data_IF_886312799995
#
_entry.id   IF_886312799995
#
_cell.length_a   1.000
_cell.length_b   1.000
_cell.length_c   1.000
_cell.angle_alpha   90.00
_cell.angle_beta   90.00
_cell.angle_gamma   90.00
#
_symmetry.space_group_name_H-M   'P 1'
#
loop_
_entity.id
_entity.type
_entity.pdbx_description
1 polymer ?
#
# COMPACT_ATOMS: atom_id res chain seq x y z
N UNK A 1 12.15 41.69 -9.56
CA UNK A 1 11.85 40.36 -9.36
C UNK A 1 12.83 39.66 -9.66
N UNK A 2 13.90 38.92 -9.21
CA UNK A 2 15.18 38.70 -9.06
C UNK A 2 14.36 36.70 -9.61
N UNK A 3 13.93 36.04 -10.31
CA UNK A 3 13.65 35.17 -10.56
C UNK A 3 15.15 33.96 -10.09
N UNK A 4 15.05 33.53 -8.69
CA UNK A 4 15.79 32.81 -8.64
C UNK A 4 15.39 31.15 -8.80
N UNK A 5 15.72 30.93 -9.93
CA UNK A 5 15.81 29.38 -10.37
C UNK A 5 16.69 28.65 -9.38
N UNK A 6 16.11 27.58 -8.50
CA UNK A 6 16.90 27.15 -7.85
C UNK A 6 17.49 25.72 -8.91
N UNK A 7 18.67 26.12 -9.08
CA UNK A 7 19.44 25.23 -9.19
C UNK A 7 18.78 23.73 -8.51
N UNK A 8 18.46 22.78 -9.72
CA UNK A 8 18.20 21.85 -9.01
C UNK A 8 19.34 20.49 -9.07
N UNK A 9 19.60 20.10 -7.81
CA UNK A 9 21.08 19.63 -7.42
C UNK A 9 20.85 18.14 -8.15
N UNK A 10 21.50 18.04 -8.92
CA UNK A 10 21.69 17.38 -9.79
C UNK A 10 21.91 15.31 -9.49
N UNK A 11 21.58 15.26 -8.30
CA UNK A 11 21.81 13.59 -7.44
C UNK A 11 20.70 13.04 -7.28
N UNK A 12 19.32 13.02 -7.39
CA UNK A 12 18.86 12.91 -7.17
C UNK A 12 18.18 11.84 -8.26
N UNK A 13 17.96 10.33 -7.99
CA UNK A 13 17.05 9.53 -9.29
C UNK A 13 15.22 10.21 -9.41
N UNK A 14 15.72 10.27 -10.94
CA UNK A 14 14.36 10.66 -11.59
C UNK A 14 13.16 9.43 -10.95
N UNK A 15 13.51 8.35 -10.61
CA UNK A 15 12.40 7.45 -9.88
C UNK A 15 12.43 8.40 -8.42
N UNK A 16 13.46 8.50 -7.47
CA UNK A 16 13.32 9.05 -6.22
C UNK A 16 12.24 10.47 -5.94
N UNK A 17 12.41 11.26 -6.74
CA UNK A 17 11.59 12.68 -7.59
C UNK A 17 10.57 12.31 -7.82
N UNK A 18 10.00 11.46 -8.70
CA UNK A 18 8.98 10.87 -8.99
C UNK A 18 7.88 10.47 -7.96
N UNK A 19 8.07 9.58 -7.00
CA UNK A 19 8.10 8.95 -6.01
C UNK A 19 7.75 9.84 -4.60
N UNK A 20 8.81 11.02 -4.72
CA UNK A 20 8.88 11.63 -3.48
C UNK A 20 7.25 13.18 -3.58
N UNK A 21 7.06 13.18 -5.08
CA UNK A 21 6.05 14.07 -5.87
C UNK A 21 4.67 13.14 -5.70
N UNK A 22 4.65 11.87 -6.08
CA UNK A 22 3.18 11.62 -5.88
C UNK A 22 3.01 10.84 -4.24
N UNK A 23 3.55 10.64 -3.57
CA UNK A 23 3.34 10.62 -2.01
C UNK A 23 3.12 12.14 -1.85
N UNK A 24 3.67 13.10 -1.68
CA UNK A 24 3.12 14.35 -1.80
C UNK A 24 1.95 14.47 -2.25
N UNK A 25 1.15 14.42 -3.85
CA UNK A 25 0.27 14.80 -3.99
C UNK A 25 -0.85 13.65 -3.25
N UNK A 26 -0.74 12.56 -3.11
CA UNK A 26 -1.89 11.63 -2.74
C UNK A 26 -2.04 12.10 -0.60
N UNK A 27 -0.99 13.05 -0.36
CA UNK A 27 -1.43 13.77 1.19
C UNK A 27 -1.62 14.81 1.12
N UNK A 28 -1.37 15.66 0.14
CA UNK A 28 -1.64 17.45 -0.08
C UNK A 28 -3.13 17.26 -0.79
N UNK A 29 -3.78 16.63 -1.28
CA UNK A 29 -5.28 17.30 -1.31
C UNK A 29 -6.47 16.65 -0.40
N UNK A 30 -6.82 16.83 0.13
CA UNK A 30 -7.90 16.53 1.58
C UNK A 30 -8.51 14.92 1.17
N UNK A 31 -9.30 15.24 -0.08
CA UNK A 31 -9.79 14.24 -0.88
C UNK A 31 -8.88 12.77 -0.74
N UNK A 32 -8.06 13.02 -1.47
CA UNK A 32 -6.94 11.81 -1.38
C UNK A 32 -6.50 11.39 -0.43
N UNK A 33 -5.69 11.99 0.77
CA UNK A 33 -5.51 11.87 1.79
C UNK A 33 -6.78 10.92 2.56
N UNK A 34 -7.75 11.20 2.33
CA UNK A 34 -9.00 10.80 3.14
C UNK A 34 -9.53 9.07 2.16
N UNK A 35 -9.11 9.24 0.63
CA UNK A 35 -9.38 7.94 0.00
C UNK A 35 -8.41 6.67 0.32
N UNK A 36 -7.34 7.22 0.80
CA UNK A 36 -6.02 6.15 1.16
C UNK A 36 -6.15 5.70 2.51
N UNK A 37 -6.01 6.90 3.23
CA UNK A 37 -6.10 6.61 4.64
C UNK A 37 -7.50 6.05 5.47
N UNK A 38 -8.57 6.22 5.20
CA UNK A 38 -9.90 5.50 5.88
C UNK A 38 -9.87 4.26 5.61
N UNK A 39 -9.11 3.41 4.26
CA UNK A 39 -9.49 2.47 4.23
C UNK A 39 -8.38 1.61 4.81
N UNK A 40 -7.09 1.88 4.76
CA UNK A 40 -6.02 2.31 5.60
C UNK A 40 -6.30 1.40 7.23
N UNK A 41 -6.75 2.52 7.26
CA UNK A 41 -7.21 2.58 9.02
C UNK A 41 -7.99 1.31 8.98
N UNK A 42 -8.92 1.05 8.76
CA UNK A 42 -10.41 0.10 8.93
C UNK A 42 -9.50 -1.06 9.08
N UNK A 43 -9.18 -1.35 7.52
CA UNK A 43 -8.13 -2.36 7.44
C UNK A 43 -6.98 -2.85 8.62
N UNK A 44 -5.95 -1.80 9.25
CA UNK A 44 -5.50 -2.25 10.45
C UNK A 44 -6.74 -3.06 11.33
N UNK A 45 -7.39 -2.02 12.17
CA UNK A 45 -8.48 -2.23 13.15
C UNK A 45 -8.50 -3.81 12.51
N UNK A 46 -9.37 -4.01 12.03
CA UNK A 46 -10.11 -5.31 11.03
C UNK A 46 -9.41 -6.28 12.04
N UNK A 47 -7.95 -6.39 11.13
CA UNK A 47 -6.97 -6.93 11.41
C UNK A 47 -6.56 -7.77 13.25
N UNK A 48 -6.50 -6.49 13.44
CA UNK A 48 -5.93 -6.63 14.95
C UNK A 48 -7.26 -6.88 16.06
N UNK A 49 -8.17 -6.28 15.29
CA UNK A 49 -9.62 -7.63 16.32
C UNK A 49 -9.68 -9.07 16.04
N UNK A 50 -9.90 -8.99 14.88
CA UNK A 50 -9.57 -10.79 13.86
C UNK A 50 -8.07 -11.59 14.90
N UNK A 51 -7.13 -10.69 15.13
CA UNK A 51 -6.32 -11.32 15.78
C UNK A 51 -6.30 -11.82 17.36
N UNK A 52 -6.76 -10.28 17.87
CA UNK A 52 -7.38 -10.63 19.30
C UNK A 52 -8.62 -11.57 19.38
N UNK A 53 -9.58 -11.70 18.55
CA UNK A 53 -10.69 -12.60 18.67
C UNK A 53 -9.91 -14.21 18.68
N UNK A 54 -9.19 -14.43 17.74
CA UNK A 54 -8.52 -16.11 17.28
C UNK A 54 -7.49 -16.22 18.69
N UNK A 55 -6.86 -15.12 19.63
CA UNK A 55 -6.18 -15.64 20.48
C UNK A 55 -7.05 -15.70 21.91
N UNK A 56 -8.14 -15.39 22.40
CA UNK A 56 -8.90 -15.37 22.96
C UNK A 56 -10.14 -17.19 22.67
N UNK A 57 -10.08 -17.52 21.42
CA UNK A 57 -10.50 -18.60 21.10
C UNK A 57 -9.97 -19.82 21.81
N UNK A 58 -10.93 -20.71 22.23
CA UNK A 58 -10.68 -21.87 22.91
C UNK A 58 -10.35 -23.11 22.32
N UNK A 59 -9.75 -22.92 21.32
CA UNK A 59 -9.16 -23.95 20.08
C UNK A 59 -7.70 -24.00 20.84
N UNK A 60 -7.45 -25.24 20.29
CA UNK A 60 -5.83 -25.38 21.13
C UNK A 60 -5.38 -26.24 19.91
N UNK A 61 -4.10 -26.08 19.64
CA UNK A 61 -2.91 -27.33 19.02
C UNK A 61 -2.87 -26.64 17.23
N UNK A 62 -2.62 -27.54 17.05
CA UNK A 62 -2.92 -27.41 15.18
C UNK A 62 -4.17 -26.09 14.84
N UNK A 63 -5.24 -26.91 14.79
CA UNK A 63 -6.48 -26.28 14.65
C UNK A 63 -6.39 -24.68 14.76
N UNK A 64 -6.09 -24.20 15.88
CA UNK A 64 -5.69 -22.85 16.14
C UNK A 64 -4.92 -22.52 15.45
N UNK A 65 -3.88 -22.65 15.19
CA UNK A 65 -2.43 -22.00 14.29
C UNK A 65 -2.89 -22.31 12.86
N UNK A 66 -4.12 -23.25 12.13
CA UNK A 66 -4.23 -23.12 11.14
C UNK A 66 -5.76 -22.16 10.94
N UNK A 67 -6.37 -22.22 11.82
CA UNK A 67 -7.52 -20.86 11.88
C UNK A 67 -7.02 -19.56 11.53
N UNK A 68 -5.93 -19.49 12.83
CA UNK A 68 -5.06 -17.89 12.61
C UNK A 68 -4.57 -17.39 11.23
N UNK A 69 -3.79 -18.48 10.75
CA UNK A 69 -3.22 -18.35 9.80
C UNK A 69 -4.29 -18.20 8.19
N UNK A 70 -5.42 -18.84 8.16
CA UNK A 70 -6.28 -18.26 7.30
C UNK A 70 -7.25 -17.59 7.45
N UNK A 71 -7.57 -17.15 8.78
CA UNK A 71 -7.96 -15.84 8.74
C UNK A 71 -8.08 -14.89 9.00
N UNK A 72 -6.07 -14.76 9.14
CA UNK A 72 -5.03 -13.72 8.96
C UNK A 72 -4.69 -13.31 7.65
N UNK A 73 -4.80 -14.00 6.80
CA UNK A 73 -5.10 -14.34 5.02
C UNK A 73 -6.28 -13.75 4.57
N UNK A 74 -7.46 -14.04 5.01
CA UNK A 74 -8.79 -14.15 4.46
C UNK A 74 -8.83 -12.55 4.46
N UNK A 75 -8.77 -11.95 5.71
CA UNK A 75 -9.02 -10.62 6.53
C UNK A 75 -8.34 -9.65 5.17
N UNK A 76 -7.03 -10.31 4.96
CA UNK A 76 -5.96 -9.26 4.05
C UNK A 76 -7.07 -9.20 2.61
N UNK A 77 -7.77 -10.40 2.21
CA UNK A 77 -7.90 -10.39 0.56
C UNK A 77 -9.45 -9.86 0.33
N UNK A 78 -9.70 -10.24 1.53
CA UNK A 78 -11.53 -9.47 1.46
C UNK A 78 -11.83 -7.88 1.87
N UNK A 79 -10.40 -7.39 3.18
CA UNK A 79 -10.63 -6.06 3.34
C UNK A 79 -9.54 -5.02 2.49
N UNK A 80 -9.25 -6.00 1.97
CA UNK A 80 -7.72 -5.28 0.74
C UNK A 80 -8.74 -3.99 0.00
N UNK A 81 -8.54 -2.72 0.35
CA UNK A 81 -9.72 -1.66 0.19
C UNK A 81 -8.71 -1.39 -1.13
N UNK A 82 -9.25 -0.51 -1.94
CA UNK A 82 -8.69 -0.35 -3.25
C UNK A 82 -7.45 1.08 -2.97
N UNK A 83 -6.19 0.10 -3.30
CA UNK A 83 -4.87 0.41 -3.39
C UNK A 83 -4.83 1.83 -3.77
N UNK A 84 -3.81 2.70 -3.08
CA UNK A 84 -3.76 3.79 -3.76
C UNK A 84 -3.36 4.23 -5.26
N UNK A 85 -3.61 3.02 -5.76
CA UNK A 85 -2.81 2.70 -6.84
C UNK A 85 -3.71 2.59 -8.41
N UNK A 86 -4.93 2.46 -7.41
CA UNK A 86 -6.30 2.07 -8.84
C UNK A 86 -6.62 3.46 -9.14
N UNK A 87 -6.25 5.16 -8.46
CA UNK A 87 -6.35 6.12 -9.28
C UNK A 87 -5.15 7.20 -9.38
N UNK A 88 -4.22 6.10 -9.54
CA UNK A 88 -2.59 6.83 -9.38
C UNK A 88 -2.18 7.58 -10.82
N UNK A 89 -3.38 7.32 -12.30
CA UNK A 89 -3.09 8.42 -13.52
C UNK A 89 -4.07 8.81 -13.63
N UNK A 90 -5.18 8.35 -13.24
CA UNK A 90 -7.01 8.99 -13.64
C UNK A 90 -7.21 9.86 -12.60
N UNK A 91 -5.90 10.69 -11.81
CA UNK A 91 -5.78 11.50 -10.74
C UNK A 91 -5.14 12.73 -11.50
N UNK A 92 -4.19 12.12 -12.50
CA UNK A 92 -3.79 12.93 -13.58
C UNK A 92 -4.35 13.98 -14.27
N UNK A 93 -4.99 13.35 -14.80
CA UNK A 93 -6.28 13.55 -15.83
C UNK A 93 -5.58 14.54 -16.98
N UNK A 94 -5.57 15.78 -17.38
CA UNK A 94 -5.23 16.67 -18.10
C UNK A 94 -3.65 16.49 -17.88
N UNK A 95 -3.02 16.22 -17.02
CA UNK A 95 -1.53 16.48 -16.73
C UNK A 95 -0.68 15.16 -17.34
N UNK A 96 -1.32 14.01 -17.56
CA UNK A 96 -1.13 12.71 -18.56
C UNK A 96 -0.43 12.92 -19.70
N UNK A 97 -1.18 13.58 -20.71
CA UNK A 97 -0.53 14.37 -21.81
C UNK A 97 0.98 14.99 -21.60
N UNK A 98 1.22 15.76 -20.53
CA UNK A 98 2.38 16.44 -20.34
C UNK A 98 3.54 15.69 -19.36
N UNK A 99 2.75 14.29 -18.75
CA UNK A 99 3.77 13.22 -18.95
C UNK A 99 3.91 12.63 -20.16
N UNK A 100 3.59 12.29 -20.62
CA UNK A 100 4.36 11.70 -21.90
C UNK A 100 4.71 12.31 -22.54
N UNK A 101 4.69 13.55 -22.77
CA UNK A 101 5.75 14.63 -23.34
C UNK A 101 7.46 14.69 -22.81
N UNK A 102 7.37 13.94 -21.60
CA UNK A 102 8.65 14.39 -21.02
C UNK A 102 9.78 13.30 -21.36
N UNK A 103 10.61 13.91 -21.47
CA UNK A 103 11.63 12.77 -22.10
C UNK A 103 11.92 11.87 -20.95
N UNK A 104 11.43 11.25 -20.43
CA UNK A 104 11.68 10.06 -19.41
C UNK A 104 10.87 8.50 -19.85
N UNK A 105 11.66 8.21 -19.63
CA UNK A 105 10.97 6.89 -20.08
C UNK A 105 9.42 6.29 -18.93
N UNK A 106 8.36 6.19 -20.02
CA UNK A 106 7.32 6.23 -19.31
C UNK A 106 7.27 4.67 -18.40
N UNK A 107 7.87 3.76 -18.60
CA UNK A 107 8.69 2.29 -18.04
C UNK A 107 9.32 2.93 -16.28
N UNK A 108 9.64 4.47 -16.69
CA UNK A 108 10.01 4.43 -14.55
C UNK A 108 9.03 5.61 -14.18
N UNK A 109 8.11 6.05 -14.48
CA UNK A 109 6.90 6.89 -14.23
C UNK A 109 6.17 5.32 -13.55
N UNK A 110 5.66 4.12 -13.91
CA UNK A 110 5.04 3.51 -13.92
C UNK A 110 5.52 2.56 -12.30
N UNK A 111 6.71 2.91 -12.78
CA UNK A 111 7.77 2.31 -11.45
C UNK A 111 8.06 2.64 -10.20
N UNK A 112 7.70 4.33 -10.30
CA UNK A 112 7.46 5.39 -9.19
C UNK A 112 6.13 5.04 -8.72
N UNK A 113 5.02 5.12 -9.46
CA UNK A 113 3.90 4.72 -9.29
C UNK A 113 3.46 3.92 -8.21
N UNK A 114 3.92 2.81 -8.57
CA UNK A 114 4.23 1.33 -8.27
C UNK A 114 4.67 1.21 -6.79
N UNK A 115 5.86 1.88 -6.98
CA UNK A 115 6.87 2.21 -5.45
C UNK A 115 5.92 2.89 -4.47
N UNK A 116 5.47 4.08 -5.13
CA UNK A 116 4.93 5.19 -4.06
C UNK A 116 3.46 4.72 -3.73
N UNK A 117 2.93 3.68 -3.94
CA UNK A 117 1.82 2.81 -3.23
C UNK A 117 2.07 1.77 -2.73
N UNK A 118 3.19 0.74 -3.02
CA UNK A 118 3.42 -0.24 -2.05
C UNK A 118 3.56 0.50 -1.03
N UNK A 119 4.81 1.33 -1.18
CA UNK A 119 4.95 2.22 0.22
C UNK A 119 3.96 2.36 1.26
N UNK A 120 2.90 3.19 0.55
CA UNK A 120 1.66 3.30 1.76
C UNK A 120 1.14 2.05 2.24
N UNK A 121 1.25 0.79 1.23
CA UNK A 121 0.41 -0.32 1.68
C UNK A 121 1.13 -0.90 2.70
N UNK A 122 2.57 -0.68 2.87
CA UNK A 122 2.90 -1.32 3.61
C UNK A 122 3.06 -1.43 5.21
N UNK A 123 2.85 0.14 5.51
CA UNK A 123 2.34 1.16 6.72
C UNK A 123 1.33 0.00 7.09
N UNK A 124 0.46 -0.21 7.10
CA UNK A 124 -0.44 -0.98 7.89
C UNK A 124 0.06 -2.40 8.20
N UNK A 125 0.42 -3.05 7.05
CA UNK A 125 0.47 -4.47 7.30
C UNK A 125 2.28 -4.10 8.45
N UNK A 126 3.03 -3.57 8.43
CA UNK A 126 4.06 -3.44 9.64
C UNK A 126 3.56 -3.24 10.94
N UNK A 127 2.06 -2.05 11.09
CA UNK A 127 1.66 -2.14 12.04
C UNK A 127 1.15 -3.00 12.42
N UNK A 128 0.23 -4.00 11.54
CA UNK A 128 -0.42 -5.41 12.21
C UNK A 128 0.70 -6.08 12.65
N UNK A 129 1.86 -6.13 12.00
CA UNK A 129 3.11 -7.49 12.44
C UNK A 129 3.56 -7.16 13.79
N UNK A 130 3.94 -5.41 14.36
CA UNK A 130 4.32 -5.12 15.63
C UNK A 130 3.23 -5.42 16.68
N UNK A 131 1.77 -5.04 15.99
CA UNK A 131 0.64 -5.21 17.30
C UNK A 131 0.65 -6.84 17.44
N UNK A 132 0.81 -7.75 16.57
CA UNK A 132 0.82 -9.18 16.75
C UNK A 132 1.47 -9.47 16.88
N UNK A 133 2.92 -8.69 17.56
CA UNK A 133 4.15 -9.65 18.75
C UNK A 133 3.50 -9.28 19.99
N UNK A 134 2.44 -8.58 20.20
CA UNK A 134 1.87 -8.25 21.57
C UNK A 134 0.62 -8.67 21.82
N UNK A 135 0.35 -9.58 20.85
CA UNK A 135 -0.46 -10.59 21.12
C UNK A 135 -0.15 -11.96 21.92
N UNK A 136 -0.44 -12.46 23.00
CA UNK A 136 -0.34 -13.36 23.60
C UNK A 136 -1.49 -14.62 23.01
N UNK A 137 -0.68 -15.85 22.91
CA UNK A 137 -1.39 -17.13 22.56
C UNK A 137 -1.07 -17.40 20.54
N UNK A 138 -0.57 -16.71 20.06
CA UNK A 138 -0.44 -17.08 18.67
C UNK A 138 0.79 -17.02 18.56
N UNK A 139 1.07 -18.42 17.88
CA UNK A 139 2.94 -18.44 17.48
C UNK A 139 3.51 -17.81 16.55
N UNK A 140 4.81 -17.60 16.96
CA UNK A 140 5.50 -16.09 15.74
C UNK A 140 5.75 -17.25 14.77
N UNK A 141 5.28 -18.47 14.42
CA UNK A 141 5.34 -18.84 12.60
C UNK A 141 4.18 -18.34 11.98
N UNK A 142 3.17 -18.44 13.01
CA UNK A 142 1.99 -17.96 11.89
C UNK A 142 1.41 -16.81 11.82
N UNK A 143 2.48 -15.77 12.69
CA UNK A 143 2.38 -14.17 12.59
C UNK A 143 3.41 -13.83 10.98
N UNK A 144 4.71 -14.48 11.16
CA UNK A 144 5.81 -14.66 10.06
C UNK A 144 4.32 -14.84 8.54
N UNK A 145 4.06 -16.02 8.83
CA UNK A 145 3.31 -16.67 7.90
C UNK A 145 2.01 -15.49 7.06
N UNK A 146 1.77 -14.88 7.86
CA UNK A 146 0.34 -14.04 7.73
C UNK A 146 1.34 -12.82 7.03
N UNK A 147 2.46 -12.40 7.55
CA UNK A 147 3.30 -11.03 7.30
C UNK A 147 3.33 -11.04 5.60
N UNK A 148 4.00 -12.37 5.41
CA UNK A 148 4.50 -12.88 3.96
C UNK A 148 3.85 -12.97 3.19
N UNK A 149 2.79 -13.46 3.60
CA UNK A 149 1.50 -13.55 2.22
C UNK A 149 0.72 -12.91 2.62
N UNK A 150 0.93 -11.32 3.58
CA UNK A 150 -0.18 -9.88 3.08
C UNK A 150 0.87 -9.54 2.09
N UNK A 151 1.92 -9.18 2.70
CA UNK A 151 2.95 -8.65 1.67
C UNK A 151 3.03 -9.20 -0.02
N UNK A 152 2.56 -11.03 0.02
CA UNK A 152 2.79 -10.70 -1.35
C UNK A 152 1.53 -10.41 -2.33
N UNK A 153 0.12 -10.63 -1.01
CA UNK A 153 -1.12 -9.73 -1.92
C UNK A 153 -0.99 -8.01 -2.45
N UNK A 154 0.09 -7.68 -1.07
CA UNK A 154 0.04 -6.04 -1.20
C UNK A 154 0.68 -5.94 -2.67
N UNK A 155 1.64 -6.56 -3.18
CA UNK A 155 2.12 -5.83 -3.76
C UNK A 155 1.43 -6.72 -5.78
N UNK A 156 0.84 -7.92 -5.44
CA UNK A 156 -0.19 -7.88 -6.23
C UNK A 156 -1.11 -7.07 -7.04
N UNK A 157 -1.81 -6.73 -5.57
CA UNK A 157 -2.90 -6.09 -5.98
C UNK A 157 -2.96 -4.17 -6.26
N UNK A 158 -1.49 -4.04 -5.81
CA UNK A 158 -1.09 -2.97 -5.95
C UNK A 158 -0.46 -2.73 -7.73
N UNK A 159 -0.20 -4.09 -8.38
CA UNK A 159 0.34 -4.55 -9.69
C UNK A 159 -0.96 -4.08 -10.76
N UNK A 160 -2.32 -5.06 -10.25
CA UNK A 160 -3.53 -5.25 -10.34
C UNK A 160 -3.95 -3.79 -10.38
N UNK A 161 -4.33 -2.82 -9.32
CA UNK A 161 -4.76 -1.65 -10.09
C UNK A 161 -4.44 -0.85 -10.73
N UNK A 162 -3.18 -0.92 -10.44
CA UNK A 162 -2.46 0.19 -11.30
C UNK A 162 -2.53 -0.29 -12.62
N UNK A 163 -2.62 -1.76 -13.43
CA UNK A 163 -2.77 -2.28 -14.56
C UNK A 163 -3.99 -1.98 -15.17
N UNK A 164 -5.24 -1.99 -14.32
CA UNK A 164 -6.49 -1.42 -14.51
C UNK A 164 -6.71 -0.16 -14.80
N UNK A 165 -6.58 0.67 -13.75
CA UNK A 165 -6.29 2.35 -14.24
C UNK A 165 -5.50 2.51 -15.59
N UNK A 166 -4.24 1.99 -15.80
CA UNK A 166 -3.89 2.55 -16.71
C UNK A 166 -4.43 2.04 -18.19
N UNK A 167 -5.32 0.76 -18.18
CA UNK A 167 -6.08 0.39 -19.47
C UNK A 167 -7.42 1.20 -19.36
N UNK A 168 -7.90 2.45 -18.56
CA UNK A 168 -8.77 2.87 -18.61
C UNK A 168 -8.64 4.38 -19.21
N UNK A 169 -7.19 4.33 -19.22
CA UNK A 169 -6.45 5.71 -19.27
C UNK A 169 -5.76 5.74 -20.65
N UNK A 170 -5.48 4.48 -21.07
CA UNK A 170 -4.46 4.61 -22.42
C UNK A 170 -6.09 4.36 -23.32
#
# INVERSE_FOLDING_TARGET
>A
KKNTYKTFNKKESILKTFIKYDLKTNFKQASNAVTVLVPTIIFTIVNIVTLISLSLSKAEGSDKELMTIMFGTLSSVCFYAPSSAIFSFSKEGHNLTSLKSLPIDFKNIIKAKFLSSYMIEIIPLVCIFITSMFIRNIDYASIIVIFLTNLAFASFFSLFDLYEDLKHVI
#
